data_IF_571682836598
#
_entry.id   IF_571682836598
#
_cell.length_a   1.000
_cell.length_b   1.000
_cell.length_c   1.000
_cell.angle_alpha   90.00
_cell.angle_beta   90.00
_cell.angle_gamma   90.00
#
_symmetry.space_group_name_H-M   'P 1'
#
loop_
_entity.id
_entity.type
_entity.pdbx_description
1 polymer ?
#
# COMPACT_ATOMS: atom_id res chain seq x y z
N UNK A 1 -10.49 -41.50 5.09
CA UNK A 1 -12.21 -41.37 5.02
C UNK A 1 -12.52 -40.93 6.09
N UNK A 2 -13.12 -39.85 6.12
CA UNK A 2 -13.61 -39.10 7.91
C UNK A 2 -14.66 -38.36 7.15
N UNK A 3 -15.97 -38.18 6.98
CA UNK A 3 -16.88 -37.40 6.23
C UNK A 3 -17.53 -36.69 7.38
N UNK A 4 -17.74 -35.17 7.06
CA UNK A 4 -18.25 -34.38 8.26
C UNK A 4 -19.73 -33.64 7.30
N UNK A 5 -20.58 -34.49 8.10
CA UNK A 5 -21.86 -33.60 6.83
C UNK A 5 -22.75 -32.97 7.84
N UNK A 6 -23.32 -32.18 6.49
CA UNK A 6 -24.29 -31.12 6.67
C UNK A 6 -24.13 -29.76 7.50
N UNK A 7 -24.30 -28.61 6.64
CA UNK A 7 -25.30 -27.65 6.58
C UNK A 7 -26.27 -27.36 5.34
N UNK A 8 -27.54 -26.81 6.06
CA UNK A 8 -28.78 -27.29 4.87
C UNK A 8 -29.73 -25.99 4.62
N UNK A 9 -29.64 -26.07 3.59
CA UNK A 9 -30.73 -24.81 3.13
C UNK A 9 -31.68 -25.07 3.41
N UNK A 10 -33.30 -23.62 3.98
CA UNK A 10 -34.26 -23.67 3.77
C UNK A 10 -34.36 -22.63 2.28
N UNK A 11 -35.15 -23.35 1.56
CA UNK A 11 -36.19 -23.10 0.45
C UNK A 11 -37.45 -22.98 1.15
N UNK A 12 -38.25 -21.44 0.43
CA UNK A 12 -39.85 -21.70 0.15
C UNK A 12 -40.78 -21.02 1.51
N UNK A 13 -41.36 -19.88 0.37
CA UNK A 13 -42.39 -19.48 0.43
C UNK A 13 -42.49 -17.66 0.65
N UNK A 14 -43.17 -17.17 -0.70
CA UNK A 14 -44.59 -17.49 -1.54
C UNK A 14 -45.35 -16.69 -1.59
N UNK A 15 -45.83 -16.04 -2.40
CA UNK A 15 -46.94 -15.48 -3.16
C UNK A 15 -47.24 -13.49 -2.87
N UNK A 16 -47.84 -13.51 -4.41
CA UNK A 16 -49.24 -12.81 -4.27
C UNK A 16 -48.67 -11.23 -4.91
N UNK A 17 -48.72 -10.87 -5.80
CA UNK A 17 -48.89 -9.39 -6.27
C UNK A 17 -50.72 -9.81 -6.37
N UNK A 18 -51.75 -8.70 -6.35
CA UNK A 18 -51.64 -7.75 -7.48
C UNK A 18 -51.51 -6.09 -7.18
N UNK A 19 -51.67 -5.16 -7.98
CA UNK A 19 -52.63 -4.42 -8.63
C UNK A 19 -52.45 -2.65 -7.92
N UNK A 20 -52.60 -1.91 -9.11
CA UNK A 20 -53.00 -0.81 -9.50
C UNK A 20 -53.41 0.57 -8.63
N UNK A 21 -52.94 1.61 -9.76
CA UNK A 21 -52.97 2.76 -9.47
C UNK A 21 -52.06 3.74 -9.67
N UNK A 22 -52.07 4.00 -10.77
CA UNK A 22 -51.36 5.48 -11.60
C UNK A 22 -51.48 6.85 -10.94
N UNK A 23 -50.91 7.79 -11.10
CA UNK A 23 -51.35 9.17 -11.65
C UNK A 23 -49.72 10.10 -11.57
N UNK A 24 -49.72 10.10 -13.26
CA UNK A 24 -49.53 11.93 -14.13
C UNK A 24 -48.30 12.50 -12.77
N UNK A 25 -47.12 13.17 -13.90
CA UNK A 25 -47.04 14.33 -13.44
C UNK A 25 -45.38 14.57 -14.30
N UNK A 26 -45.68 15.19 -15.20
CA UNK A 26 -44.98 15.78 -16.11
C UNK A 26 -43.62 16.69 -15.19
N UNK A 27 -42.59 17.23 -15.66
CA UNK A 27 -42.04 18.03 -16.64
C UNK A 27 -41.28 17.73 -17.66
N UNK A 28 -40.71 18.20 -18.42
CA UNK A 28 -39.77 18.61 -19.72
C UNK A 28 -38.61 19.69 -19.18
N UNK A 29 -37.79 18.79 -19.73
CA UNK A 29 -36.23 19.74 -20.15
C UNK A 29 -35.05 18.97 -20.26
N UNK A 30 -34.53 18.36 -21.62
CA UNK A 30 -34.38 19.02 -22.48
C UNK A 30 -33.05 19.74 -22.66
N UNK A 31 -32.39 18.79 -23.22
CA UNK A 31 -31.11 19.68 -23.34
C UNK A 31 -29.52 18.58 -23.89
N UNK A 32 -30.25 17.69 -25.07
CA UNK A 32 -28.50 17.81 -25.87
C UNK A 32 -27.47 16.72 -26.14
N UNK A 33 -27.22 16.36 -27.08
CA UNK A 33 -25.57 15.02 -26.90
C UNK A 33 -24.48 15.72 -27.02
N UNK A 34 -23.84 15.50 -25.59
CA UNK A 34 -22.57 15.67 -26.26
C UNK A 34 -21.48 14.99 -26.82
N UNK A 35 -21.17 15.13 -28.03
CA UNK A 35 -20.17 14.53 -28.72
C UNK A 35 -18.55 14.34 -28.45
N UNK A 36 -18.12 13.34 -28.48
CA UNK A 36 -17.15 13.32 -29.18
C UNK A 36 -15.61 13.95 -28.40
N UNK A 37 -14.70 12.99 -27.50
CA UNK A 37 -13.67 13.76 -27.41
C UNK A 37 -12.73 12.56 -26.24
N UNK A 38 -12.30 11.01 -27.24
CA UNK A 38 -11.51 10.38 -26.61
C UNK A 38 -9.71 10.46 -27.20
N UNK A 39 -9.04 11.05 -26.50
CA UNK A 39 -7.64 11.25 -26.80
C UNK A 39 -6.69 10.42 -26.05
N UNK A 40 -6.07 9.11 -27.21
CA UNK A 40 -5.40 8.15 -26.32
C UNK A 40 -3.73 8.79 -26.26
N UNK A 41 -2.82 8.35 -25.68
CA UNK A 41 -1.89 9.01 -25.12
C UNK A 41 -0.95 8.08 -26.62
N UNK A 42 -0.17 8.51 -27.34
CA UNK A 42 0.46 8.60 -28.67
C UNK A 42 2.18 7.87 -27.76
N UNK A 43 2.05 6.26 -28.16
CA UNK A 43 3.34 5.86 -28.48
C UNK A 43 4.02 6.24 -29.17
N UNK A 44 5.38 7.20 -29.28
CA UNK A 44 6.40 7.70 -29.52
C UNK A 44 7.58 6.77 -29.53
N UNK A 45 8.15 5.66 -29.69
CA UNK A 45 9.22 5.00 -30.30
C UNK A 45 10.46 5.49 -30.60
N UNK A 46 11.83 5.54 -30.18
CA UNK A 46 13.03 6.75 -30.10
C UNK A 46 13.87 5.95 -29.55
N UNK A 47 14.30 4.65 -30.78
CA UNK A 47 16.05 4.57 -30.21
C UNK A 47 16.67 5.22 -30.70
N UNK A 48 18.07 5.40 -29.77
CA UNK A 48 19.04 6.06 -30.11
C UNK A 48 20.22 5.42 -29.68
N UNK A 49 21.31 4.49 -30.09
CA UNK A 49 22.40 3.98 -30.01
C UNK A 49 23.41 4.98 -29.61
N UNK A 50 24.37 4.58 -28.61
CA UNK A 50 25.58 5.41 -28.30
C UNK A 50 25.99 5.45 -27.15
N UNK A 51 27.76 4.88 -27.17
CA UNK A 51 28.71 5.31 -26.59
C UNK A 51 29.31 5.53 -25.00
N UNK A 52 29.81 3.86 -24.88
CA UNK A 52 30.89 3.66 -23.28
C UNK A 52 31.95 4.81 -23.92
N UNK A 53 31.73 5.50 -22.40
CA UNK A 53 33.21 6.00 -22.31
C UNK A 53 33.42 5.85 -20.50
N UNK A 54 34.77 5.10 -19.86
CA UNK A 54 34.52 5.38 -18.61
C UNK A 54 34.89 6.77 -18.00
N UNK A 55 35.01 6.96 -17.07
CA UNK A 55 35.12 8.12 -16.05
C UNK A 55 35.31 7.91 -14.67
N UNK A 56 36.79 7.97 -13.74
CA UNK A 56 36.73 7.58 -12.59
C UNK A 56 35.57 7.99 -11.91
N UNK A 57 35.50 7.31 -10.48
CA UNK A 57 34.29 7.11 -9.55
C UNK A 57 34.59 8.84 -8.92
N UNK A 58 34.31 9.68 -9.00
CA UNK A 58 34.47 11.45 -8.61
C UNK A 58 32.91 11.30 -7.47
N UNK A 59 33.07 10.56 -6.38
CA UNK A 59 31.91 10.88 -5.30
C UNK A 59 31.40 12.36 -5.22
N UNK A 60 30.60 12.45 -6.06
CA UNK A 60 29.52 13.58 -5.68
C UNK A 60 28.50 14.01 -5.29
N UNK A 61 28.96 13.69 -3.36
CA UNK A 61 28.44 13.79 -2.33
C UNK A 61 27.52 15.32 -2.20
N UNK A 62 26.60 15.23 -2.44
CA UNK A 62 25.31 16.40 -2.59
C UNK A 62 25.90 17.21 -0.76
N UNK A 63 26.23 18.36 -0.75
CA UNK A 63 26.51 18.94 0.60
C UNK A 63 25.26 19.16 1.27
N UNK A 64 25.17 18.15 2.13
CA UNK A 64 24.46 18.60 3.37
C UNK A 64 23.65 17.16 3.70
N UNK A 65 24.29 15.97 3.23
CA UNK A 65 24.01 14.74 3.62
C UNK A 65 24.28 14.01 4.94
N UNK A 66 24.07 14.06 5.98
CA UNK A 66 24.61 12.70 6.86
C UNK A 66 24.71 11.50 6.60
N UNK A 67 25.82 11.30 6.63
CA UNK A 67 26.16 9.73 6.49
C UNK A 67 25.36 9.19 7.56
N UNK A 68 24.18 7.88 7.01
CA UNK A 68 23.27 7.63 7.97
C UNK A 68 24.30 6.72 8.96
N UNK A 69 25.31 6.17 9.06
CA UNK A 69 26.56 5.48 9.35
C UNK A 69 26.64 6.38 10.74
N UNK A 70 27.08 7.47 10.21
CA UNK A 70 27.11 8.44 11.48
C UNK A 70 25.93 9.49 12.49
N UNK A 71 24.79 8.38 11.89
CA UNK A 71 23.61 8.75 12.99
C UNK A 71 23.85 8.37 14.28
N UNK A 72 23.34 8.82 15.37
CA UNK A 72 23.80 8.47 17.04
C UNK A 72 22.63 7.11 16.69
N UNK A 73 22.42 6.10 17.89
CA UNK A 73 21.30 5.00 17.85
C UNK A 73 20.65 6.47 19.43
N UNK A 74 20.67 6.91 20.26
CA UNK A 74 20.11 7.82 20.66
C UNK A 74 19.50 8.91 20.07
N UNK A 75 20.30 9.20 18.66
CA UNK A 75 19.16 10.55 17.80
C UNK A 75 18.09 9.50 17.45
N UNK A 76 18.77 8.28 17.03
CA UNK A 76 16.94 7.76 16.07
C UNK A 76 16.36 7.33 16.82
N UNK A 77 16.60 7.09 18.21
CA UNK A 77 15.50 6.72 19.09
C UNK A 77 14.40 7.97 19.37
N UNK A 78 15.72 8.75 19.91
CA UNK A 78 14.41 10.29 20.22
C UNK A 78 13.96 10.60 19.08
N UNK A 79 14.30 10.56 17.78
CA UNK A 79 13.24 10.91 16.91
C UNK A 79 12.12 9.49 16.38
N UNK A 80 12.32 8.32 16.44
CA UNK A 80 11.11 7.44 16.92
C UNK A 80 10.05 7.83 17.73
N UNK A 81 10.57 8.32 19.15
CA UNK A 81 9.42 8.78 20.21
C UNK A 81 8.84 10.12 20.16
N UNK A 82 9.25 11.04 19.26
CA UNK A 82 9.28 12.06 18.92
C UNK A 82 7.94 11.88 17.57
N UNK A 83 8.27 11.25 16.72
CA UNK A 83 7.24 10.88 15.43
C UNK A 83 6.12 10.09 16.47
N UNK A 84 6.19 9.18 16.98
CA UNK A 84 4.88 8.57 18.01
C UNK A 84 4.16 9.42 18.77
N UNK A 85 5.26 10.71 19.44
CA UNK A 85 4.06 11.49 20.28
C UNK A 85 3.66 12.40 19.32
N UNK A 86 3.72 12.79 18.49
CA UNK A 86 3.48 13.96 17.14
C UNK A 86 2.51 13.45 16.83
N UNK A 87 2.39 11.63 16.25
CA UNK A 87 1.11 11.35 15.65
C UNK A 87 -0.13 11.30 16.78
N UNK A 88 0.02 10.63 17.81
CA UNK A 88 -0.56 11.03 19.39
C UNK A 88 -1.26 12.26 19.55
N UNK A 89 -0.22 13.41 19.50
CA UNK A 89 -0.70 14.32 19.46
C UNK A 89 -1.50 15.00 18.24
N UNK A 90 -0.95 14.41 17.40
CA UNK A 90 -2.95 14.70 16.02
C UNK A 90 -3.65 14.12 16.11
N UNK A 91 -3.85 12.82 16.61
CA UNK A 91 -5.02 11.96 16.74
C UNK A 91 -5.27 11.49 17.91
N UNK A 92 -6.30 10.11 18.10
CA UNK A 92 -6.91 9.71 19.39
C UNK A 92 -5.26 8.63 19.36
N UNK A 93 -4.55 8.93 20.86
CA UNK A 93 -3.39 7.84 21.14
C UNK A 93 -3.80 6.41 21.18
N UNK A 94 -5.06 6.17 21.32
CA UNK A 94 -5.71 4.77 21.54
C UNK A 94 -5.94 4.21 19.81
N UNK A 95 -6.56 4.70 18.80
CA UNK A 95 -6.56 4.39 17.79
C UNK A 95 -5.07 4.83 16.91
N UNK A 96 -4.25 5.23 17.20
CA UNK A 96 -3.14 5.15 16.59
C UNK A 96 -2.29 3.57 17.42
N UNK A 97 -2.38 3.59 18.64
CA UNK A 97 -1.71 2.35 19.60
C UNK A 97 -1.94 1.24 18.93
N UNK A 98 -3.57 1.38 18.59
CA UNK A 98 -3.97 0.31 18.59
C UNK A 98 -3.62 0.11 16.61
N UNK A 99 -3.93 0.68 16.03
CA UNK A 99 -2.91 0.52 14.46
C UNK A 99 -2.18 -0.15 14.73
N UNK A 100 -0.70 0.75 15.01
CA UNK A 100 0.74 -0.11 15.24
C UNK A 100 0.75 -1.21 15.69
N UNK A 101 0.10 -1.56 16.96
CA UNK A 101 0.06 -2.67 17.42
C UNK A 101 -0.30 -3.76 16.60
N UNK A 102 -1.81 -3.27 15.71
CA UNK A 102 -2.62 -4.52 14.54
C UNK A 102 -1.17 -4.75 13.33
N UNK A 103 -0.33 -3.32 12.88
CA UNK A 103 0.74 -3.13 12.69
C UNK A 103 2.16 -4.55 12.86
N UNK A 104 2.11 -4.58 13.93
CA UNK A 104 3.57 -5.11 14.70
C UNK A 104 3.00 -6.79 14.90
N UNK A 105 1.80 -7.03 14.44
CA UNK A 105 1.67 -8.29 14.86
C UNK A 105 1.59 -9.17 13.19
N UNK A 106 1.64 -8.40 12.02
CA UNK A 106 1.28 -8.72 11.01
C UNK A 106 2.57 -9.70 10.29
N UNK A 107 2.53 -11.10 10.42
CA UNK A 107 3.57 -12.24 9.96
C UNK A 107 2.58 -13.12 9.32
N UNK A 108 3.20 -13.06 8.01
CA UNK A 108 3.02 -14.12 6.70
C UNK A 108 2.95 -15.37 7.42
N UNK A 109 3.50 -15.88 8.42
CA UNK A 109 3.86 -17.09 8.72
C UNK A 109 2.66 -17.59 9.48
N UNK A 110 1.90 -16.94 9.75
CA UNK A 110 0.34 -17.04 10.44
C UNK A 110 -0.85 -16.76 10.42
N UNK A 111 -0.45 -16.27 8.59
CA UNK A 111 -1.67 -16.37 7.58
C UNK A 111 -2.19 -17.59 6.69
N UNK A 112 -2.93 -17.50 6.81
CA UNK A 112 -3.71 -18.52 5.47
C UNK A 112 -3.40 -17.78 4.02
N UNK A 113 -3.56 -19.15 3.18
CA UNK A 113 -3.28 -18.55 1.51
C UNK A 113 -4.71 -18.03 1.27
N UNK A 114 -6.06 -17.76 1.84
CA UNK A 114 -6.85 -16.65 1.63
C UNK A 114 -6.81 -15.49 2.18
N UNK A 115 -6.14 -15.83 3.52
CA UNK A 115 -5.81 -13.88 4.11
C UNK A 115 -4.45 -13.19 3.04
N UNK A 116 -3.69 -14.19 2.72
CA UNK A 116 -2.77 -13.49 1.86
C UNK A 116 -3.10 -13.02 0.48
N UNK A 117 -3.36 -14.10 -0.17
CA UNK A 117 -4.89 -13.02 -1.48
C UNK A 117 -5.70 -11.82 -1.17
N UNK A 118 -6.42 -11.97 -0.04
CA UNK A 118 -6.84 -10.78 0.54
C UNK A 118 -6.05 -9.99 0.99
N UNK A 119 -4.86 -10.04 0.66
CA UNK A 119 -4.23 -8.27 0.71
C UNK A 119 -3.05 -8.12 -0.42
N UNK A 120 -3.57 -9.34 -1.39
CA UNK A 120 -3.26 -9.29 -2.25
C UNK A 120 -4.16 -8.21 -3.31
N UNK A 121 -5.36 -8.81 -3.03
CA UNK A 121 -6.77 -7.59 -3.58
C UNK A 121 -6.85 -6.49 -3.27
N UNK A 122 -6.43 -6.32 -1.75
CA UNK A 122 -6.12 -4.96 -0.76
C UNK A 122 -5.22 -3.91 -1.58
N UNK A 123 -4.20 -4.61 -1.94
CA UNK A 123 -2.79 -4.23 -2.73
C UNK A 123 -3.03 -3.51 -4.39
N UNK A 124 -3.97 -4.25 -5.15
CA UNK A 124 -4.75 -4.22 -6.70
C UNK A 124 -5.75 -3.47 -6.26
N UNK A 125 -6.97 -3.11 -5.30
CA UNK A 125 -7.47 -2.22 -5.38
C UNK A 125 -7.34 -0.93 -4.97
N UNK A 126 -6.56 -1.01 -3.66
CA UNK A 126 -6.73 0.45 -2.86
C UNK A 126 -5.90 1.61 -3.90
N UNK A 127 -5.05 1.44 -4.71
CA UNK A 127 -4.28 2.67 -4.96
C UNK A 127 -5.36 3.37 -5.46
N UNK A 128 -5.27 5.04 -6.09
CA UNK A 128 -5.66 5.71 -6.50
C UNK A 128 -6.79 6.25 -5.58
N UNK A 129 -7.19 5.87 -4.68
CA UNK A 129 -8.58 6.08 -3.57
C UNK A 129 -8.47 6.62 -2.52
N UNK A 130 -8.56 7.54 -1.16
CA UNK A 130 -8.89 7.66 -0.02
C UNK A 130 -9.03 6.23 0.88
N UNK A 131 -8.20 5.96 1.66
CA UNK A 131 -8.30 4.74 2.82
C UNK A 131 -9.94 4.69 2.98
N UNK A 132 -10.45 5.92 3.53
CA UNK A 132 -11.73 5.63 4.17
C UNK A 132 -12.69 5.31 3.19
N UNK A 133 -12.44 5.41 1.53
CA UNK A 133 -13.59 5.24 0.65
C UNK A 133 -13.15 3.97 0.11
N UNK A 134 -11.77 3.33 0.17
CA UNK A 134 -12.01 2.11 0.04
C UNK A 134 -12.14 0.94 1.02
N UNK A 135 -11.65 1.13 2.21
CA UNK A 135 -12.36 0.53 3.59
C UNK A 135 -14.38 0.12 3.32
N UNK A 136 -14.88 1.18 2.72
CA UNK A 136 -16.31 0.92 2.72
C UNK A 136 -16.65 -0.20 1.57
N UNK A 137 -15.75 -0.64 0.79
CA UNK A 137 -15.55 -1.13 -0.25
C UNK A 137 -15.19 -3.04 -0.60
N UNK A 138 -13.85 -2.77 0.60
CA UNK A 138 -13.06 -3.54 0.99
C UNK A 138 -13.86 -5.30 0.80
N UNK A 139 -15.01 -5.04 1.64
CA UNK A 139 -15.76 -6.32 2.48
C UNK A 139 -16.70 -6.91 1.38
N UNK A 140 -16.90 -5.90 0.46
CA UNK A 140 -17.37 -6.43 -0.89
C UNK A 140 -16.86 -7.33 -1.84
N UNK A 141 -15.48 -6.42 -1.83
CA UNK A 141 -14.37 -6.97 -2.88
C UNK A 141 -13.72 -8.36 -2.24
N UNK A 142 -14.12 -8.12 -0.95
CA UNK A 142 -13.34 -9.48 -0.62
C UNK A 142 -14.36 -10.94 -0.28
N UNK A 143 -15.89 -10.27 -0.28
CA UNK A 143 -16.74 -11.27 -0.26
C UNK A 143 -16.98 -12.04 -2.04
N UNK A 144 -16.37 -10.92 -2.74
CA UNK A 144 -16.66 -11.24 -4.50
C UNK A 144 -15.77 -12.12 -4.85
N UNK A 145 -14.25 -11.72 -4.71
CA UNK A 145 -13.07 -12.23 -5.07
C UNK A 145 -12.13 -12.87 -4.05
N UNK A 146 -12.39 -12.55 -2.80
CA UNK A 146 -11.56 -13.25 -1.62
C UNK A 146 -10.99 -15.06 -1.61
N UNK A 147 -11.55 -15.93 -2.45
CA UNK A 147 -11.26 -17.73 -2.73
C UNK A 147 -10.90 -16.84 -3.53
N UNK A 148 -9.26 -17.36 -4.43
CA UNK A 148 -8.14 -17.34 -5.04
C UNK A 148 -8.72 -18.59 -6.76
N UNK A 149 -9.45 -19.68 -5.59
CA UNK A 149 -9.36 -20.89 -6.59
C UNK A 149 -10.69 -20.23 -7.56
N UNK A 150 -11.91 -19.63 -6.81
CA UNK A 150 -12.93 -19.18 -7.68
C UNK A 150 -12.70 -18.41 -8.49
N UNK A 151 -12.15 -17.44 -7.93
CA UNK A 151 -11.70 -16.23 -9.00
C UNK A 151 -11.07 -16.47 -10.34
N UNK A 152 -9.70 -17.54 -9.60
CA UNK A 152 -9.08 -18.02 -10.63
C UNK A 152 -9.74 -18.39 -12.11
N UNK A 153 -10.83 -19.07 -12.02
CA UNK A 153 -12.27 -19.49 -12.86
C UNK A 153 -12.47 -18.26 -13.76
N UNK A 154 -12.19 -17.33 -13.29
CA UNK A 154 -13.87 -16.20 -13.96
C UNK A 154 -13.37 -15.50 -15.46
N UNK A 155 -14.20 -15.55 -16.00
CA UNK A 155 -14.31 -15.39 -17.19
C UNK A 155 -15.12 -13.80 -17.63
N UNK A 156 -14.94 -13.10 -19.11
CA UNK A 156 -15.30 -12.15 -19.44
C UNK A 156 -16.95 -11.75 -18.74
N UNK A 157 -17.53 -12.40 -18.78
CA UNK A 157 -19.15 -12.88 -18.32
C UNK A 157 -19.15 -12.22 -16.70
N UNK A 158 -18.17 -12.83 -15.81
CA UNK A 158 -17.99 -12.47 -14.57
C UNK A 158 -17.92 -11.74 -13.83
N UNK A 159 -16.47 -11.00 -15.00
CA UNK A 159 -16.06 -9.16 -15.01
C UNK A 159 -16.97 -8.71 -15.16
N UNK A 160 -18.05 -8.47 -16.30
CA UNK A 160 -19.21 -8.13 -16.71
C UNK A 160 -20.41 -7.36 -15.44
N UNK A 161 -20.52 -9.15 -14.70
CA UNK A 161 -21.07 -8.91 -13.79
C UNK A 161 -20.70 -8.16 -12.35
N UNK A 162 -19.76 -8.59 -12.34
CA UNK A 162 -18.72 -8.09 -11.23
C UNK A 162 -18.91 -6.79 -11.04
N UNK A 163 -19.09 -6.06 -12.74
CA UNK A 163 -19.34 -3.99 -12.66
C UNK A 163 -20.55 -3.72 -12.43
N UNK A 164 -21.44 -4.88 -11.83
CA UNK A 164 -22.86 -4.35 -11.84
C UNK A 164 -22.55 -3.69 -10.23
N UNK A 165 -21.67 -4.55 -9.49
CA UNK A 165 -21.65 -4.03 -8.21
C UNK A 165 -20.80 -2.70 -8.25
N UNK A 166 -21.55 -1.68 -7.36
CA UNK A 166 -21.12 -0.71 -6.93
C UNK A 166 -19.88 -0.14 -6.22
N UNK A 167 -19.38 -1.49 -5.96
CA UNK A 167 -17.86 -1.51 -5.53
C UNK A 167 -17.08 -1.62 -6.20
N UNK A 168 -16.91 -2.31 -7.57
CA UNK A 168 -16.36 -2.42 -8.86
C UNK A 168 -16.70 -1.86 -10.38
N UNK A 169 -17.46 -0.88 -9.98
CA UNK A 169 -17.51 -0.65 -11.30
C UNK A 169 -17.00 0.42 -11.91
N UNK A 170 -15.79 1.03 -11.38
CA UNK A 170 -15.13 1.97 -11.65
C UNK A 170 -13.17 1.47 -12.23
N UNK A 171 -13.61 -0.30 -12.29
CA UNK A 171 -12.62 -1.00 -12.51
C UNK A 171 -11.94 -2.27 -13.23
N UNK A 172 -12.67 -2.47 -14.47
CA UNK A 172 -12.83 -3.06 -15.36
C UNK A 172 -11.30 -4.26 -15.26
N UNK A 173 -10.56 -3.02 -15.60
CA UNK A 173 -9.40 -3.25 -15.47
C UNK A 173 -8.45 -3.79 -14.57
N UNK A 174 -8.75 -3.74 -13.28
CA UNK A 174 -8.85 -4.10 -11.63
C UNK A 174 -9.10 -5.38 -11.41
N UNK A 175 -10.01 -5.84 -12.16
CA UNK A 175 -11.18 -6.82 -11.71
C UNK A 175 -10.21 -8.24 -12.57
N UNK A 176 -9.58 -7.74 -13.66
CA UNK A 176 -9.00 -8.54 -14.61
C UNK A 176 -8.00 -8.92 -14.30
N UNK A 177 -6.96 -7.89 -13.63
CA UNK A 177 -5.74 -8.22 -13.20
C UNK A 177 -6.11 -8.81 -12.35
N UNK A 178 -7.11 -8.24 -11.06
CA UNK A 178 -6.91 -9.76 -9.92
C UNK A 178 -7.30 -11.01 -10.23
N UNK A 179 -8.17 -11.28 -11.39
CA UNK A 179 -8.02 -12.55 -12.15
C UNK A 179 -6.95 -13.24 -12.36
N UNK A 180 -6.38 -12.74 -12.76
CA UNK A 180 -5.05 -12.96 -13.79
C UNK A 180 -4.20 -13.23 -12.53
N UNK A 181 -3.66 -12.81 -11.41
CA UNK A 181 -3.06 -12.72 -9.87
C UNK A 181 -3.46 -14.03 -9.09
N UNK A 182 -4.75 -14.29 -9.18
CA UNK A 182 -5.63 -15.66 -8.28
C UNK A 182 -5.06 -16.19 -9.68
N UNK A 183 -5.17 -16.62 -10.64
CA UNK A 183 -4.56 -17.75 -11.51
C UNK A 183 -3.21 -18.17 -11.21
N UNK A 184 -2.68 -17.03 -11.17
CA UNK A 184 -0.98 -17.00 -10.71
C UNK A 184 -0.56 -18.11 -9.29
N UNK A 185 -1.71 -17.13 -8.25
CA UNK A 185 -1.45 -17.15 -6.95
C UNK A 185 -1.88 -19.38 -6.44
N UNK A 186 -2.70 -19.54 -7.59
CA UNK A 186 -3.45 -20.65 -7.49
C UNK A 186 -2.48 -21.82 -7.53
N UNK A 187 -1.86 -21.29 -9.00
CA UNK A 187 -0.23 -22.26 -9.34
C UNK A 187 0.86 -21.81 -8.32
N UNK A 188 1.10 -20.80 -8.04
CA UNK A 188 2.05 -20.74 -6.80
C UNK A 188 1.61 -22.01 -5.41
N UNK A 189 0.45 -21.79 -5.03
CA UNK A 189 -0.08 -22.49 -4.03
C UNK A 189 -0.06 -23.68 -4.44
N UNK A 190 -0.06 -24.28 -5.52
CA UNK A 190 -0.31 -25.93 -6.11
C UNK A 190 1.69 -26.41 -5.84
N UNK A 191 2.84 -25.54 -6.40
CA UNK A 191 4.33 -25.67 -6.44
C UNK A 191 4.99 -25.21 -5.52
N UNK A 192 3.88 -24.77 -4.20
CA UNK A 192 4.90 -24.57 -3.23
C UNK A 192 4.31 -25.08 -1.83
N UNK A 193 2.75 -25.96 -1.76
CA UNK A 193 2.05 -26.20 -0.61
C UNK A 193 1.01 -25.07 0.19
N UNK A 194 1.65 -24.02 0.08
CA UNK A 194 1.42 -22.54 0.02
C UNK A 194 1.88 -21.57 0.10
N UNK A 195 1.15 -20.17 0.15
CA UNK A 195 1.75 -18.86 -0.35
C UNK A 195 2.80 -18.37 0.76
N UNK A 196 2.20 -18.47 2.13
CA UNK A 196 3.51 -18.10 2.84
C UNK A 196 4.65 -19.40 2.59
N UNK A 197 4.64 -20.33 2.20
CA UNK A 197 5.94 -21.13 1.90
C UNK A 197 6.88 -21.03 0.69
N UNK A 198 5.87 -20.43 -0.15
CA UNK A 198 6.54 -19.89 -1.08
C UNK A 198 7.10 -18.67 -0.66
N UNK A 199 7.01 -17.63 0.23
CA UNK A 199 7.84 -16.43 0.77
C UNK A 199 8.67 -16.76 1.49
N UNK A 200 8.21 -17.77 2.57
CA UNK A 200 9.59 -18.26 3.51
C UNK A 200 10.81 -18.81 2.93
N UNK A 201 10.68 -19.42 1.38
CA UNK A 201 11.94 -19.23 0.56
C UNK A 201 12.81 -18.60 0.25
N UNK A 202 11.93 -16.96 0.67
CA UNK A 202 13.33 -15.96 -0.21
C UNK A 202 13.70 -15.42 1.37
N UNK A 203 13.26 -15.87 2.70
CA UNK A 203 13.92 -15.11 3.92
C UNK A 203 15.60 -15.72 4.44
N UNK A 204 16.35 -16.51 3.48
CA UNK A 204 17.69 -17.15 3.34
C UNK A 204 18.63 -16.73 2.27
N UNK A 205 18.14 -15.43 1.83
CA UNK A 205 18.20 -15.08 0.62
C UNK A 205 19.81 -13.93 0.97
N UNK A 206 20.74 -13.75 0.03
CA UNK A 206 21.99 -12.33 0.43
C UNK A 206 20.86 -11.40 1.01
N UNK A 207 19.88 -10.90 -0.21
CA UNK A 207 18.99 -9.66 -0.01
C UNK A 207 17.28 -10.28 -0.36
N UNK A 208 17.12 -10.59 0.88
CA UNK A 208 15.93 -11.08 0.88
C UNK A 208 14.34 -10.67 0.55
N UNK A 209 14.50 -9.44 0.87
CA UNK A 209 13.89 -8.18 -0.03
C UNK A 209 13.45 -8.68 -1.32
N UNK A 210 15.09 -7.25 -1.69
CA UNK A 210 14.74 -7.66 -3.47
C UNK A 210 14.80 -8.90 -4.41
N UNK A 211 14.97 -9.82 -3.47
CA UNK A 211 14.88 -11.44 -4.22
C UNK A 211 13.26 -11.48 -3.82
N UNK A 212 12.77 -11.70 -2.84
CA UNK A 212 11.17 -11.33 -2.77
C UNK A 212 10.37 -10.56 -3.62
N UNK A 213 10.94 -9.08 -3.40
CA UNK A 213 10.33 -8.18 -4.48
C UNK A 213 10.65 -8.28 -5.99
N UNK A 214 11.31 -8.83 -6.45
CA UNK A 214 11.57 -9.73 -7.75
C UNK A 214 10.53 -10.51 -8.19
N UNK A 215 10.48 -11.49 -7.35
CA UNK A 215 9.58 -12.89 -7.62
C UNK A 215 8.81 -12.61 -7.14
N UNK A 216 8.10 -11.60 -6.50
CA UNK A 216 6.23 -11.07 -6.66
C UNK A 216 5.94 -10.38 -7.87
N UNK A 217 6.73 -9.37 -8.83
CA UNK A 217 6.99 -8.67 -9.82
C UNK A 217 6.48 -9.26 -11.26
N UNK A 218 7.36 -10.88 -11.03
CA UNK A 218 7.90 -11.68 -11.95
C UNK A 218 6.47 -12.13 -12.30
N UNK A 219 5.50 -12.56 -11.01
CA UNK A 219 4.98 -13.63 -10.74
C UNK A 219 3.46 -13.05 -10.84
N UNK A 220 3.10 -11.78 -10.31
CA UNK A 220 2.24 -10.97 -10.45
C UNK A 220 1.90 -10.04 -11.44
N UNK A 221 0.74 -9.38 -11.34
CA UNK A 221 0.79 -8.19 -11.63
C UNK A 221 0.60 -6.77 -11.26
N UNK A 222 1.46 -6.69 -10.50
CA UNK A 222 2.16 -5.86 -9.38
C UNK A 222 3.14 -5.08 -9.76
N UNK A 223 2.93 -3.73 -10.16
CA UNK A 223 4.34 -2.84 -9.92
C UNK A 223 4.93 -2.78 -8.99
N UNK A 224 6.54 -2.25 -9.34
CA UNK A 224 7.82 -2.17 -8.25
C UNK A 224 7.22 -1.80 -6.93
N UNK A 225 6.05 -0.37 -6.81
CA UNK A 225 5.47 0.24 -5.38
C UNK A 225 4.50 -1.17 -4.81
N UNK A 226 3.79 -1.82 -5.62
CA UNK A 226 2.62 -2.90 -5.33
C UNK A 226 3.60 -3.72 -4.58
N UNK A 227 4.51 -4.30 -5.44
CA UNK A 227 5.10 -5.47 -4.89
C UNK A 227 5.63 -5.09 -3.17
N UNK A 228 5.92 -3.84 -2.83
CA UNK A 228 6.89 -3.80 -2.25
C UNK A 228 5.43 -3.50 -0.88
N UNK A 229 4.77 -2.94 -1.25
CA UNK A 229 3.04 -2.93 -0.37
C UNK A 229 2.53 -3.85 0.02
N UNK A 230 2.54 -5.29 -1.09
CA UNK A 230 1.82 -6.10 -0.91
C UNK A 230 3.07 -7.30 0.40
N UNK A 231 3.66 -7.52 0.05
CA UNK A 231 4.97 -7.83 0.65
C UNK A 231 4.87 -7.25 2.23
N UNK A 232 5.29 -5.96 2.56
CA UNK A 232 5.01 -5.12 3.73
C UNK A 232 3.85 -5.27 4.41
N UNK A 233 2.38 -5.58 3.51
CA UNK A 233 1.34 -5.81 4.27
C UNK A 233 0.96 -7.18 5.02
N UNK A 234 2.07 -8.03 3.63
CA UNK A 234 1.77 -9.49 4.23
C UNK A 234 2.79 -9.98 5.67
N UNK A 235 3.69 -9.09 5.98
CA UNK A 235 4.72 -8.94 7.01
C UNK A 235 5.59 -9.72 6.63
N UNK A 236 6.12 -9.70 5.28
CA UNK A 236 7.69 -10.45 5.17
C UNK A 236 8.32 -8.94 5.17
N UNK A 237 9.68 -9.63 6.07
CA UNK A 237 10.70 -8.57 6.48
C UNK A 237 11.63 -9.29 5.69
N UNK A 238 12.40 -8.48 4.94
CA UNK A 238 13.29 -6.83 5.47
C UNK A 238 12.70 -6.00 4.01
N UNK A 239 11.08 -5.44 4.04
CA UNK A 239 10.67 -5.06 2.88
C UNK A 239 10.18 -3.46 3.78
N UNK A 240 11.09 -2.41 3.14
CA UNK A 240 10.28 -1.18 3.57
C UNK A 240 9.82 -0.54 2.44
N UNK A 241 8.39 0.04 2.10
CA UNK A 241 7.35 0.03 1.16
C UNK A 241 8.06 1.33 0.16
N UNK A 242 9.13 2.15 0.31
CA UNK A 242 9.96 2.96 -0.26
C UNK A 242 9.06 4.06 -0.90
N UNK A 243 8.35 4.98 0.32
CA UNK A 243 7.04 6.17 0.13
C UNK A 243 7.91 7.38 0.00
N UNK A 244 7.36 8.50 -0.44
CA UNK A 244 8.28 9.61 -0.14
C UNK A 244 7.68 10.11 1.21
N UNK A 245 6.89 9.57 1.74
CA UNK A 245 6.18 9.95 3.25
C UNK A 245 7.75 9.87 4.48
N UNK A 246 8.43 8.79 4.34
CA UNK A 246 9.64 8.41 5.20
C UNK A 246 10.31 9.45 4.48
N UNK A 247 11.28 9.27 3.41
CA UNK A 247 11.76 10.02 2.80
C UNK A 247 11.92 11.62 2.60
N UNK A 248 10.63 12.19 3.13
CA UNK A 248 10.63 13.95 3.18
C UNK A 248 10.84 13.95 4.43
N UNK A 249 10.30 13.16 5.28
CA UNK A 249 10.24 13.08 6.85
C UNK A 249 12.29 13.48 7.17
N UNK A 250 12.72 12.06 6.77
CA UNK A 250 14.05 11.86 7.35
C UNK A 250 14.92 13.32 6.25
N UNK A 251 14.65 13.66 5.28
CA UNK A 251 15.35 14.70 4.58
C UNK A 251 15.27 15.61 5.38
N UNK A 252 13.83 16.44 6.05
CA UNK A 252 14.24 17.45 6.66
C UNK A 252 14.47 17.15 8.00
N UNK A 253 14.27 16.14 8.51
CA UNK A 253 15.22 16.37 9.67
C UNK A 253 17.00 16.16 9.33
N UNK A 254 17.65 15.68 8.07
CA UNK A 254 18.45 16.12 7.99
C UNK A 254 19.29 14.66 8.04
N UNK A 255 18.68 13.92 7.74
CA UNK A 255 19.19 11.90 7.65
C UNK A 255 19.24 11.81 6.66
N UNK A 256 18.75 11.95 5.49
CA UNK A 256 18.87 11.89 4.31
C UNK A 256 19.14 13.12 2.75
N UNK A 257 19.77 13.04 2.69
CA UNK A 257 19.77 14.77 1.26
C UNK A 257 19.09 14.83 0.67
N UNK A 258 18.51 13.45 0.14
CA UNK A 258 17.09 13.37 -0.54
C UNK A 258 15.80 12.98 -0.40
N UNK A 259 14.48 13.16 -0.86
CA UNK A 259 13.64 12.36 -0.24
C UNK A 259 13.34 10.87 -1.09
N UNK A 260 13.70 10.84 -2.16
CA UNK A 260 13.86 9.74 -3.10
C UNK A 260 15.40 9.03 -3.10
N UNK A 261 16.48 9.03 -1.85
CA UNK A 261 17.50 8.36 -1.73
C UNK A 261 16.93 7.29 -0.81
N UNK A 262 16.19 6.66 -1.55
CA UNK A 262 15.11 5.76 -1.35
C UNK A 262 16.55 4.14 -0.23
N UNK A 263 17.58 4.04 -1.03
CA UNK A 263 18.04 3.24 -0.19
C UNK A 263 19.27 3.78 0.81
N UNK A 264 19.09 4.96 1.49
CA UNK A 264 19.68 5.53 2.66
C UNK A 264 18.55 5.51 3.56
N UNK A 265 17.21 6.53 2.78
CA UNK A 265 16.17 5.80 3.58
C UNK A 265 15.54 4.35 4.82
N UNK A 266 16.01 3.48 3.40
CA UNK A 266 15.96 2.20 4.12
C UNK A 266 16.76 1.54 5.17
N UNK A 267 18.02 1.93 4.83
CA UNK A 267 19.26 1.58 6.02
C UNK A 267 18.75 2.50 7.43
N UNK A 268 17.95 3.96 7.61
CA UNK A 268 17.37 4.86 8.52
C UNK A 268 16.79 4.39 9.16
N UNK A 269 15.50 3.73 8.17
CA UNK A 269 14.14 2.82 8.71
C UNK A 269 14.76 1.94 9.35
N UNK A 270 15.53 0.85 8.58
CA UNK A 270 16.35 -0.19 9.41
C UNK A 270 16.86 -0.18 10.61
N UNK A 271 17.89 1.03 10.59
CA UNK A 271 18.59 1.12 12.14
C UNK A 271 17.64 1.51 13.22
N UNK A 272 16.92 2.24 12.53
CA UNK A 272 15.63 2.66 13.44
C UNK A 272 14.26 1.80 14.31
N UNK A 273 14.70 0.77 12.99
CA UNK A 273 13.93 -0.22 13.76
C UNK A 273 14.51 -1.12 14.65
N UNK A 274 15.89 -1.66 14.30
CA UNK A 274 16.92 -2.10 15.29
C UNK A 274 16.94 -1.64 16.32
N UNK A 275 17.19 -0.17 16.47
CA UNK A 275 17.82 0.24 18.03
C UNK A 275 16.14 0.77 19.31
N UNK A 276 14.94 0.76 18.29
CA UNK A 276 13.59 1.12 18.89
C UNK A 276 13.39 -0.68 19.36
N UNK A 277 13.73 -1.63 18.56
CA UNK A 277 13.20 -2.86 19.23
C UNK A 277 11.74 -3.30 18.26
N UNK A 278 11.65 -2.15 17.28
CA UNK A 278 10.01 -2.65 16.70
C UNK A 278 10.37 -3.24 15.57
N UNK A 279 9.38 -3.73 15.27
CA UNK A 279 9.37 -4.21 13.51
C UNK A 279 9.48 -2.80 12.16
N UNK A 280 9.77 -3.29 11.44
CA UNK A 280 10.19 -2.11 10.76
C UNK A 280 8.89 -2.40 9.95
N UNK A 281 7.78 -2.70 9.56
CA UNK A 281 6.71 -2.44 9.34
C UNK A 281 5.99 -1.21 10.34
N UNK A 282 6.54 -1.48 11.64
CA UNK A 282 5.61 -0.45 12.34
C UNK A 282 6.31 1.18 12.09
N UNK A 283 7.93 0.90 12.18
CA UNK A 283 8.34 2.36 11.84
C UNK A 283 8.44 2.79 10.69
N UNK A 284 7.84 2.24 9.60
CA UNK A 284 7.62 2.29 8.01
C UNK A 284 5.96 3.34 8.42
N UNK A 285 5.47 2.15 8.87
CA UNK A 285 3.72 2.63 8.93
C UNK A 285 3.76 4.40 9.83
N UNK A 286 4.84 3.83 10.94
CA UNK A 286 4.90 5.52 11.97
C UNK A 286 5.49 6.61 10.72
N UNK A 287 5.62 6.29 9.95
CA UNK A 287 6.49 7.57 9.07
C UNK A 287 5.12 7.97 8.15
N UNK A 288 4.08 6.97 7.64
CA UNK A 288 3.11 7.23 6.64
C UNK A 288 1.83 7.89 7.66
N UNK A 289 1.82 7.54 8.97
CA UNK A 289 0.81 8.25 9.87
C UNK A 289 1.49 9.36 9.75
N UNK A 290 3.08 9.72 10.04
CA UNK A 290 3.08 11.32 10.16
C UNK A 290 2.95 12.03 9.34
N UNK A 291 3.18 11.56 7.83
CA UNK A 291 3.35 12.13 6.59
C UNK A 291 2.14 12.14 5.44
N UNK A 292 1.09 11.61 5.96
CA UNK A 292 0.20 11.00 4.87
C UNK A 292 -1.37 10.58 5.49
N UNK A 293 -0.90 9.89 6.71
CA UNK A 293 -2.66 8.97 7.04
C UNK A 293 -3.40 9.35 8.29
N UNK A 294 -4.31 10.72 7.90
CA UNK A 294 -4.89 11.18 8.94
C UNK A 294 -6.18 10.10 9.50
N UNK A 295 -6.67 9.73 7.71
CA UNK A 295 -7.94 9.11 8.13
C UNK A 295 -7.82 7.25 8.72
N UNK A 296 -6.72 6.82 9.38
CA UNK A 296 -6.80 5.67 9.35
C UNK A 296 -6.58 5.65 11.52
N UNK A 297 -6.15 6.88 11.63
CA UNK A 297 -5.51 6.73 13.25
C UNK A 297 -6.43 8.22 13.79
N UNK A 298 -7.36 8.20 13.38
CA UNK A 298 -7.88 9.51 13.92
C UNK A 298 -7.63 10.69 13.97
N UNK A 299 -6.77 11.28 13.27
CA UNK A 299 -6.26 12.68 12.85
C UNK A 299 -7.10 13.30 11.80
N UNK A 300 -7.06 14.66 12.07
CA UNK A 300 -7.64 15.75 11.58
C UNK A 300 -7.01 16.21 10.04
N UNK A 301 -5.50 15.69 10.04
CA UNK A 301 -4.11 15.88 9.27
C UNK A 301 -2.94 15.52 9.44
N UNK A 302 -2.61 15.15 8.47
CA UNK A 302 -0.88 14.83 8.67
C UNK A 302 -0.09 15.45 8.88
N UNK A 303 0.95 14.99 9.76
CA UNK A 303 2.13 15.89 10.62
C UNK A 303 3.20 17.00 9.67
N UNK A 304 4.02 16.05 8.54
CA UNK A 304 4.36 16.41 8.14
C UNK A 304 4.52 15.80 6.69
N UNK A 305 3.26 16.82 5.62
CA UNK A 305 3.23 15.90 4.38
C UNK A 305 3.87 17.26 3.12
N UNK A 306 3.52 17.45 2.27
CA UNK A 306 4.06 18.56 1.49
C UNK A 306 4.09 19.91 1.83
N UNK A 307 2.94 20.21 2.89
CA UNK A 307 2.70 21.80 3.73
C UNK A 307 2.69 21.11 5.34
N UNK A 308 4.30 21.06 5.85
CA UNK A 308 3.79 20.50 7.21
C UNK A 308 3.35 21.31 8.02
N UNK A 309 2.27 20.71 9.33
CA UNK A 309 2.28 21.20 10.69
C UNK A 309 3.19 21.45 11.41
N UNK A 310 4.29 22.38 11.41
CA UNK A 310 5.53 22.29 12.62
C UNK A 310 4.89 22.62 13.89
N UNK A 311 3.49 23.33 13.49
CA UNK A 311 2.92 23.23 15.33
C UNK A 311 2.85 22.22 16.24
N UNK A 312 2.21 21.39 15.44
CA UNK A 312 1.92 19.83 15.80
C UNK A 312 3.19 19.49 15.70
N UNK A 313 3.99 18.82 14.89
CA UNK A 313 5.49 18.36 15.10
C UNK A 313 6.29 18.32 16.58
N UNK A 314 6.36 17.27 17.11
CA UNK A 314 7.47 17.18 18.31
C UNK A 314 8.72 17.12 18.08
N UNK A 315 9.41 16.87 16.72
CA UNK A 315 10.87 16.52 16.11
C UNK A 315 11.84 17.37 16.64
N UNK A 316 12.18 18.16 17.47
CA UNK A 316 12.86 18.44 17.89
C UNK A 316 14.02 19.42 17.32
N UNK A 317 15.01 18.44 17.00
CA UNK A 317 15.66 18.47 16.40
C UNK A 317 16.34 18.19 15.08
N UNK A 318 14.61 18.93 13.98
CA UNK A 318 14.48 18.94 12.96
C UNK A 318 15.58 20.06 11.71
N UNK A 319 16.22 19.62 11.13
CA UNK A 319 17.19 20.68 10.65
C UNK A 319 15.92 21.71 9.82
N UNK A 320 15.07 21.31 8.62
CA UNK A 320 14.05 22.09 8.46
C UNK A 320 13.68 23.60 8.57
N UNK A 321 13.32 22.93 10.39
CA UNK A 321 12.84 24.06 10.99
C UNK A 321 14.02 25.33 12.22
N UNK A 322 15.24 24.41 11.92
CA UNK A 322 16.44 25.55 11.82
C UNK A 322 17.10 26.29 10.94
N UNK A 323 16.26 25.98 9.70
CA UNK A 323 17.08 26.97 8.91
C UNK A 323 16.50 28.02 8.78
N UNK A 324 16.92 29.07 8.54
CA UNK A 324 16.43 30.58 8.63
C UNK A 324 15.78 30.85 7.45
N UNK A 325 14.51 31.69 7.59
CA UNK A 325 13.51 31.74 6.48
C UNK A 325 14.47 32.31 4.96
N UNK A 326 13.97 31.53 3.83
CA UNK A 326 14.79 32.18 2.32
C UNK A 326 16.39 31.28 2.25
N UNK A 327 16.51 30.25 3.16
CA UNK A 327 17.58 29.73 2.69
C UNK A 327 17.19 28.46 1.63
N UNK A 328 17.35 28.30 0.25
CA UNK A 328 16.60 27.23 -0.35
C UNK A 328 16.96 26.29 -0.73
N UNK A 329 18.60 25.78 0.00
CA UNK A 329 18.97 24.25 0.21
C UNK A 329 19.57 23.95 -0.82
#
# INVERSE_FOLDING_TARGET
MDEDPRESDPEGAGGSDPGDGGSDGGNARGSGPGDGGRRGPDAGDGGGRGAAMGGPAGSDRPPGGVDPAAVTDDRLHRLHDDLVASVERAGDPREVAAYLGAVSLKDMRTYSDREVFEVLLDTVFAPGRPWTEYERYRSAIHAAMGNYRRTAEFDEADVQRLMETTALSEGPGRIRLAVLDARAFRETVADHGSFPAYLRRFEAAEDPGEVAIRAVRERFRLGPRGAREFLSNVGFRPVVRRELTAGRTLARVGLVPDPRAFDAVDRVVERMADVTGRPWAVVDRLFWCYGFGPDVVGMDAPVCDSTPNCGRCLVDDCAARRRPPGDPG
#
